data_IF_137938596808
#
_entry.id   IF_137938596808
#
_cell.length_a   1.000
_cell.length_b   1.000
_cell.length_c   1.000
_cell.angle_alpha   90.00
_cell.angle_beta   90.00
_cell.angle_gamma   90.00
#
_symmetry.space_group_name_H-M   'P 1'
#
loop_
_entity.id
_entity.type
_entity.pdbx_description
1 polymer ?
#
# COMPACT_ATOMS: atom_id res chain seq x y z
N UNK A 1 -27.70 -19.97 -20.78
CA UNK A 1 -26.88 -18.76 -20.35
C UNK A 1 -27.18 -17.72 -20.39
N UNK A 2 -27.05 -16.55 -19.98
CA UNK A 2 -27.28 -15.40 -20.31
C UNK A 2 -26.76 -14.41 -19.55
N UNK A 3 -25.67 -13.92 -19.72
CA UNK A 3 -24.17 -13.13 -19.03
C UNK A 3 -24.61 -11.63 -19.23
N UNK A 4 -25.30 -11.28 -17.93
CA UNK A 4 -25.68 -9.87 -18.06
C UNK A 4 -24.22 -9.14 -17.52
N UNK A 5 -23.52 -8.06 -18.64
CA UNK A 5 -22.31 -7.74 -17.97
C UNK A 5 -23.16 -6.42 -17.37
N UNK A 6 -23.32 -6.42 -16.04
CA UNK A 6 -23.51 -5.20 -15.67
C UNK A 6 -22.18 -4.32 -15.31
N UNK A 7 -22.38 -2.89 -15.94
CA UNK A 7 -21.62 -2.15 -15.95
C UNK A 7 -21.12 -1.73 -14.92
N UNK A 8 -20.41 -2.00 -14.16
CA UNK A 8 -19.44 -1.90 -12.96
C UNK A 8 -19.27 0.10 -12.97
N UNK A 9 -19.64 0.56 -12.21
CA UNK A 9 -20.09 2.36 -12.10
C UNK A 9 -19.03 2.48 -11.07
N UNK A 10 -17.89 2.16 -12.05
CA UNK A 10 -16.23 2.11 -11.52
C UNK A 10 -15.75 2.93 -12.41
N UNK A 11 -15.72 4.02 -13.15
CA UNK A 11 -15.24 4.90 -14.19
C UNK A 11 -15.20 6.34 -12.69
N UNK A 12 -14.63 6.18 -11.64
CA UNK A 12 -14.22 6.95 -11.15
C UNK A 12 -13.45 7.85 -12.12
N UNK A 13 -13.40 9.09 -12.81
CA UNK A 13 -12.57 10.25 -13.15
C UNK A 13 -11.29 9.95 -12.70
N UNK A 14 -10.50 9.89 -13.34
CA UNK A 14 -9.17 9.83 -12.86
C UNK A 14 -8.84 11.26 -12.84
N UNK A 15 -8.49 12.32 -11.65
CA UNK A 15 -8.08 13.23 -10.60
C UNK A 15 -6.71 13.92 -11.28
N UNK A 16 -5.91 14.64 -11.61
CA UNK A 16 -4.94 15.40 -11.60
C UNK A 16 -4.74 15.87 -10.06
N UNK A 17 -4.19 15.33 -9.03
CA UNK A 17 -3.84 16.35 -7.63
C UNK A 17 -2.01 16.57 -7.32
N UNK A 18 -2.24 17.74 -6.20
CA UNK A 18 -0.69 17.54 -6.08
C UNK A 18 -0.90 17.43 -4.68
N UNK A 19 -0.46 16.24 -4.06
CA UNK A 19 -1.26 15.58 -2.43
C UNK A 19 -0.05 16.83 -1.67
N UNK A 20 -0.45 16.88 -0.29
CA UNK A 20 0.46 17.87 0.30
C UNK A 20 0.89 17.04 2.13
N UNK A 21 1.89 16.86 2.06
CA UNK A 21 2.27 16.49 3.75
C UNK A 21 1.84 17.08 4.89
N UNK A 22 0.83 17.03 5.66
CA UNK A 22 0.47 17.92 6.59
C UNK A 22 1.78 17.76 7.50
N UNK A 23 1.84 16.82 7.83
CA UNK A 23 2.77 15.71 9.50
C UNK A 23 3.59 15.17 8.71
N UNK A 24 4.84 15.66 9.50
CA UNK A 24 5.87 13.98 9.18
C UNK A 24 6.35 14.45 10.61
N UNK A 25 5.58 14.15 11.60
CA UNK A 25 6.54 14.12 13.12
C UNK A 25 5.66 13.22 14.17
N UNK A 26 5.14 12.26 14.08
CA UNK A 26 5.03 10.95 15.64
C UNK A 26 6.15 10.14 15.41
N UNK A 27 5.82 10.22 16.73
CA UNK A 27 7.44 9.09 16.84
C UNK A 27 6.94 7.82 16.64
N UNK A 28 5.94 7.13 16.19
CA UNK A 28 5.33 6.16 15.90
C UNK A 28 5.29 6.09 14.28
N UNK A 29 5.79 7.34 13.28
CA UNK A 29 5.86 7.15 11.97
C UNK A 29 4.90 7.24 11.90
N UNK A 30 3.59 8.40 12.06
CA UNK A 30 2.61 8.40 11.52
C UNK A 30 2.67 9.74 10.77
N UNK A 31 1.77 9.58 9.84
CA UNK A 31 1.76 10.67 8.49
C UNK A 31 0.40 11.16 8.32
N UNK A 32 0.02 12.42 7.75
CA UNK A 32 -1.03 12.98 7.46
C UNK A 32 -0.96 13.63 6.27
N UNK A 33 -1.69 12.86 5.03
CA UNK A 33 -1.49 13.27 3.06
C UNK A 33 -2.96 14.09 2.70
N UNK A 34 -2.98 15.15 2.51
CA UNK A 34 -3.96 15.56 1.74
C UNK A 34 -4.02 15.39 0.81
N UNK A 35 -5.03 14.40 -0.38
CA UNK A 35 -4.36 14.26 -1.69
C UNK A 35 -5.71 15.27 -2.30
N UNK A 36 -6.73 15.68 -1.87
CA UNK A 36 -7.51 16.54 -2.08
C UNK A 36 -8.43 17.44 -1.63
N UNK A 37 -9.11 18.02 -1.21
CA UNK A 37 -10.03 18.98 -0.15
C UNK A 37 -11.26 17.93 -0.11
N UNK A 38 -11.84 17.07 -0.66
CA UNK A 38 -12.75 16.10 -0.02
C UNK A 38 -12.14 14.78 0.56
N UNK A 39 -10.70 14.61 0.40
CA UNK A 39 -9.72 13.32 0.66
C UNK A 39 -8.73 13.78 0.93
N UNK A 40 -8.49 13.01 2.69
CA UNK A 40 -7.02 13.17 3.38
C UNK A 40 -6.85 11.65 3.76
N UNK A 41 -5.77 10.84 4.04
CA UNK A 41 -5.21 10.04 4.73
C UNK A 41 -4.69 10.26 6.01
N UNK A 42 -4.44 9.36 6.51
CA UNK A 42 -4.33 9.03 8.27
C UNK A 42 -3.28 8.31 7.94
N UNK A 43 -2.06 8.46 8.20
CA UNK A 43 -1.51 6.83 7.51
C UNK A 43 -0.71 6.82 8.60
N UNK A 44 -0.81 5.54 9.26
CA UNK A 44 0.04 4.61 10.31
C UNK A 44 1.39 3.51 9.70
N UNK A 45 2.25 3.43 9.93
CA UNK A 45 3.17 2.43 9.43
C UNK A 45 2.40 1.44 10.30
N UNK A 46 2.43 0.14 8.52
CA UNK A 46 1.76 -1.07 7.99
C UNK A 46 2.98 -1.96 8.92
N UNK A 47 2.24 -2.97 9.38
CA UNK A 47 2.97 -4.16 9.89
C UNK A 47 2.24 -5.75 9.20
N UNK A 48 2.22 -5.76 7.92
CA UNK A 48 1.67 -6.69 7.48
C UNK A 48 2.32 -8.03 6.61
N UNK A 49 3.30 -7.90 6.64
CA UNK A 49 4.56 -8.76 6.40
C UNK A 49 4.45 -10.04 7.72
N UNK A 50 5.12 -11.00 7.25
CA UNK A 50 5.65 -12.21 8.44
C UNK A 50 7.22 -11.65 8.80
N UNK A 51 7.57 -12.33 10.36
CA UNK A 51 8.70 -12.18 10.58
C UNK A 51 9.76 -12.26 9.49
N UNK A 52 9.53 -13.15 8.92
CA UNK A 52 10.69 -14.33 7.89
C UNK A 52 9.87 -14.74 6.53
N UNK A 53 9.90 -14.01 5.43
CA UNK A 53 9.09 -14.43 3.94
C UNK A 53 10.71 -15.19 3.43
N UNK A 54 10.10 -16.63 2.86
CA UNK A 54 11.03 -17.68 2.55
C UNK A 54 10.67 -17.47 0.60
N UNK A 55 11.47 -17.64 0.06
CA UNK A 55 10.68 -17.03 -1.61
C UNK A 55 11.45 -17.99 -2.26
N UNK A 56 10.97 -18.78 -3.08
CA UNK A 56 11.53 -19.74 -3.70
C UNK A 56 11.91 -19.62 -5.14
N UNK A 57 13.04 -18.98 -5.44
CA UNK A 57 13.12 -18.03 -6.69
C UNK A 57 14.56 -19.09 -7.83
N UNK A 58 14.07 -18.78 -9.07
CA UNK A 58 15.56 -19.52 -9.79
C UNK A 58 16.08 -18.40 -10.62
N UNK A 59 17.32 -18.63 -10.67
CA UNK A 59 18.55 -17.61 -11.22
C UNK A 59 19.53 -18.69 -11.57
N UNK A 60 18.95 -18.53 -13.17
CA UNK A 60 20.35 -19.34 -14.11
C UNK A 60 19.65 -20.54 -14.53
N UNK A 61 18.30 -20.82 -14.35
CA UNK A 61 17.59 -21.97 -14.51
C UNK A 61 18.15 -22.95 -12.70
N UNK A 62 18.50 -22.42 -12.06
CA UNK A 62 18.79 -22.86 -10.87
C UNK A 62 18.05 -22.51 -9.80
N UNK A 63 16.98 -23.33 -8.50
CA UNK A 63 16.63 -22.90 -7.73
C UNK A 63 17.18 -22.04 -6.63
N UNK A 64 17.04 -21.52 -5.94
CA UNK A 64 17.63 -20.98 -5.31
C UNK A 64 16.13 -20.79 -3.83
N UNK A 65 16.40 -20.08 -2.47
CA UNK A 65 16.26 -20.23 -1.56
C UNK A 65 16.33 -18.65 -1.15
N UNK A 66 15.72 -17.79 -0.98
CA UNK A 66 15.70 -16.01 0.19
C UNK A 66 15.22 -16.10 1.07
N UNK A 67 15.58 -15.77 2.43
CA UNK A 67 15.23 -15.30 2.76
C UNK A 67 14.82 -13.85 3.20
N UNK A 68 13.48 -12.47 3.59
CA UNK A 68 13.78 -12.06 3.64
C UNK A 68 13.39 -11.54 5.17
N UNK A 69 13.18 -10.15 5.59
CA UNK A 69 13.13 -9.86 6.80
C UNK A 69 11.64 -9.23 6.62
N UNK A 70 10.65 -9.82 7.50
CA UNK A 70 9.30 -8.57 7.38
C UNK A 70 9.28 -7.37 7.67
N UNK A 71 10.49 -7.09 8.64
CA UNK A 71 10.59 -5.44 9.07
C UNK A 71 11.06 -4.14 7.66
N UNK A 72 11.68 -5.27 6.79
CA UNK A 72 12.62 -4.62 5.48
C UNK A 72 11.23 -4.45 4.64
N UNK A 73 10.62 -5.01 4.62
CA UNK A 73 9.13 -4.84 3.45
C UNK A 73 8.30 -3.85 4.38
N UNK A 74 8.06 -3.72 5.53
CA UNK A 74 6.97 -3.11 6.35
C UNK A 74 7.60 -1.70 6.42
N UNK A 75 8.73 -1.28 6.10
CA UNK A 75 10.04 -0.58 7.21
C UNK A 75 9.39 1.06 6.63
N UNK A 76 8.71 1.18 4.91
CA UNK A 76 8.57 1.86 4.38
C UNK A 76 7.17 2.41 3.68
N UNK A 77 6.27 1.20 4.25
CA UNK A 77 4.93 1.08 4.30
C UNK A 77 4.21 1.65 4.66
N UNK A 78 2.87 2.27 4.89
CA UNK A 78 2.07 3.20 5.44
C UNK A 78 0.83 2.38 4.81
N UNK A 79 -0.45 2.83 6.13
CA UNK A 79 -1.55 2.48 5.50
C UNK A 79 -2.37 3.35 6.29
N UNK A 80 -3.81 4.10 5.46
CA UNK A 80 -4.96 4.05 6.26
C UNK A 80 -6.06 3.15 6.03
N UNK A 81 -6.45 2.37 6.44
CA UNK A 81 -7.25 1.35 6.94
C UNK A 81 -8.81 1.28 6.43
N UNK A 82 -8.97 2.53 6.86
CA UNK A 82 -10.53 3.31 6.77
C UNK A 82 -10.59 4.05 5.33
N UNK A 83 -9.83 4.12 4.63
CA UNK A 83 -9.63 4.67 3.51
C UNK A 83 -9.22 3.36 2.65
N UNK A 84 -8.87 2.49 2.90
CA UNK A 84 -8.45 1.38 2.27
C UNK A 84 -7.00 1.60 1.54
N UNK A 85 -6.08 2.71 1.77
CA UNK A 85 -5.35 2.94 1.12
C UNK A 85 -4.00 2.82 1.74
N UNK A 86 -2.78 2.92 0.64
CA UNK A 86 -1.60 2.11 1.03
C UNK A 86 -0.36 3.28 0.44
N UNK A 87 0.55 3.73 0.84
CA UNK A 87 2.05 4.52 0.85
C UNK A 87 3.30 4.14 0.87
#
# INVERSE_FOLDING_TARGET
LLLLAGAAAGLQEKRLVYPYLLEERGADGAKVVRIHDGLTLNLRKASVAAPTLVVHEHENGKPIVRFYKGDDIDRNLHEDEKQLATL
#
